data_IF_505352102185
#
_entry.id   IF_505352102185
#
_cell.length_a   1.000
_cell.length_b   1.000
_cell.length_c   1.000
_cell.angle_alpha   90.00
_cell.angle_beta   90.00
_cell.angle_gamma   90.00
#
_symmetry.space_group_name_H-M   'P 1'
#
loop_
_entity.id
_entity.type
_entity.pdbx_description
1 polymer ?
#
# COMPACT_ATOMS: atom_id res chain seq x y z
N UNK A 1 49.25 -9.51 -17.67
CA UNK A 1 48.22 -8.36 -18.13
C UNK A 1 47.28 -9.18 -17.77
N UNK A 2 46.38 -8.77 -16.96
CA UNK A 2 45.13 -8.74 -16.97
C UNK A 2 44.00 -8.35 -15.67
N UNK A 3 44.52 -8.16 -14.39
CA UNK A 3 43.85 -8.05 -13.46
C UNK A 3 43.26 -6.13 -13.40
N UNK A 4 43.93 -5.61 -14.15
CA UNK A 4 43.18 -3.89 -14.31
C UNK A 4 42.56 -3.70 -15.07
N UNK A 5 42.89 -4.55 -16.51
CA UNK A 5 41.47 -4.86 -17.06
C UNK A 5 40.30 -5.24 -16.98
N UNK A 6 39.92 -6.54 -16.17
CA UNK A 6 39.36 -6.97 -15.35
C UNK A 6 38.28 -5.73 -14.47
N UNK A 7 39.43 -5.24 -13.85
CA UNK A 7 38.45 -4.57 -12.78
C UNK A 7 37.78 -3.32 -13.19
N UNK A 8 38.25 -2.77 -14.26
CA UNK A 8 37.89 -1.32 -15.35
C UNK A 8 36.19 -2.26 -16.04
N UNK A 9 36.73 -3.25 -16.35
CA UNK A 9 35.40 -3.91 -17.45
C UNK A 9 34.52 -4.33 -15.97
N UNK A 10 35.28 -4.64 -14.99
CA UNK A 10 33.85 -5.07 -13.78
C UNK A 10 33.09 -3.71 -13.16
N UNK A 11 33.91 -2.66 -13.18
CA UNK A 11 33.32 -1.33 -12.85
C UNK A 11 32.54 -0.52 -13.83
N UNK A 12 32.70 -0.61 -14.99
CA UNK A 12 31.81 -0.63 -16.48
C UNK A 12 30.55 -1.12 -16.16
N UNK A 13 31.01 -2.36 -16.35
CA UNK A 13 29.23 -3.07 -15.80
C UNK A 13 28.45 -2.62 -14.81
N UNK A 14 29.48 -2.91 -13.26
CA UNK A 14 28.60 -2.04 -12.53
C UNK A 14 27.94 -0.54 -12.75
N UNK A 15 28.40 0.23 -13.37
CA UNK A 15 27.88 1.47 -13.93
C UNK A 15 27.00 1.56 -14.68
N UNK A 16 27.42 0.62 -15.87
CA UNK A 16 26.08 0.70 -17.02
C UNK A 16 25.07 -0.05 -16.29
N UNK A 17 25.08 -0.94 -15.50
CA UNK A 17 23.93 -1.70 -14.62
C UNK A 17 23.11 -0.69 -13.75
N UNK A 18 23.65 0.78 -12.92
CA UNK A 18 22.89 1.61 -12.08
C UNK A 18 22.27 2.67 -13.52
N UNK A 19 22.94 2.88 -14.69
CA UNK A 19 22.70 3.93 -15.55
C UNK A 19 21.46 2.73 -16.46
N UNK A 20 21.61 1.75 -16.80
CA UNK A 20 20.42 1.07 -17.04
C UNK A 20 18.80 0.65 -16.03
N UNK A 21 19.15 0.52 -14.83
CA UNK A 21 18.79 0.17 -13.96
C UNK A 21 17.33 0.78 -12.88
N UNK A 22 16.16 1.02 -13.19
CA UNK A 22 15.31 0.94 -12.23
C UNK A 22 15.73 0.55 -10.71
N UNK A 23 15.25 1.91 -10.00
CA UNK A 23 15.85 1.23 -8.59
C UNK A 23 14.56 1.49 -7.56
N UNK A 24 14.35 0.18 -7.16
CA UNK A 24 12.71 -0.05 -6.06
C UNK A 24 13.14 0.48 -4.60
N UNK A 25 12.65 1.67 -4.62
CA UNK A 25 12.94 2.18 -3.30
C UNK A 25 11.55 2.04 -2.28
N UNK A 26 11.86 1.28 -1.03
CA UNK A 26 10.52 0.84 -0.29
C UNK A 26 10.33 2.16 0.43
N UNK A 27 9.00 1.98 0.66
CA UNK A 27 8.59 3.97 1.70
C UNK A 27 7.28 2.80 2.26
N UNK A 28 6.89 3.41 2.85
CA UNK A 28 5.39 3.67 3.94
C UNK A 28 5.02 4.58 4.06
N UNK A 29 4.35 5.38 3.19
CA UNK A 29 3.26 6.17 3.54
C UNK A 29 1.88 6.28 2.87
N UNK A 30 1.03 7.03 3.93
CA UNK A 30 -0.76 6.98 3.65
C UNK A 30 -0.68 8.17 2.05
N UNK A 31 -1.34 8.30 1.20
CA UNK A 31 -1.24 9.39 0.33
C UNK A 31 -2.58 10.02 1.41
N UNK A 32 -2.36 11.65 0.09
CA UNK A 32 -3.18 12.84 0.72
C UNK A 32 -4.27 12.78 1.40
N UNK A 33 -4.91 12.90 2.40
CA UNK A 33 -6.40 12.37 2.41
C UNK A 33 -7.15 11.06 2.85
N UNK A 34 -6.16 9.89 2.46
CA UNK A 34 -6.14 8.78 2.44
C UNK A 34 -6.24 8.92 4.33
N UNK A 35 -7.29 7.35 4.87
CA UNK A 35 -7.39 6.80 5.77
C UNK A 35 -6.51 6.76 6.97
N UNK A 36 -5.74 7.04 8.01
CA UNK A 36 -5.22 6.67 9.00
C UNK A 36 -5.11 5.82 10.17
N UNK A 37 -6.71 5.87 10.21
CA UNK A 37 -7.10 5.45 11.33
C UNK A 37 -7.48 3.46 11.59
N UNK A 38 -7.30 3.20 10.28
CA UNK A 38 -6.75 1.88 10.29
C UNK A 38 -5.48 1.31 9.90
N UNK A 39 -4.74 0.64 11.36
CA UNK A 39 -3.98 0.27 11.25
C UNK A 39 -3.42 -1.49 11.52
N UNK A 40 -2.39 -2.22 12.20
CA UNK A 40 -2.89 -3.63 12.09
C UNK A 40 -3.14 -3.53 13.56
N UNK A 41 -2.88 -2.71 14.54
CA UNK A 41 -3.56 -2.77 15.87
C UNK A 41 -4.27 -2.50 16.15
N UNK A 42 -5.69 -1.40 15.06
CA UNK A 42 -6.53 -1.00 15.28
C UNK A 42 -8.07 -2.19 14.54
N UNK A 43 -6.99 -3.50 13.51
CA UNK A 43 -7.67 -4.46 12.84
C UNK A 43 -7.48 -5.33 14.40
N UNK A 44 -6.30 -5.47 14.69
CA UNK A 44 -5.85 -6.38 15.97
C UNK A 44 -7.57 -6.58 16.79
N UNK A 45 -7.93 -5.10 16.95
CA UNK A 45 -8.71 -4.87 17.98
C UNK A 45 -10.39 -5.40 17.95
N UNK A 46 -10.14 -5.44 16.57
CA UNK A 46 -11.88 -6.04 15.94
C UNK A 46 -12.06 -7.98 16.13
N UNK A 47 -12.69 -8.23 17.18
CA UNK A 47 -12.84 -9.32 17.70
C UNK A 47 -14.38 -9.75 16.80
N UNK A 48 -14.13 -10.45 16.23
CA UNK A 48 -15.61 -11.67 15.60
C UNK A 48 -16.50 -12.01 17.03
N UNK A 49 -17.70 -11.84 16.93
CA UNK A 49 -18.83 -11.94 18.84
C UNK A 49 -18.70 -11.03 19.40
N UNK A 50 -17.74 -10.40 19.36
CA UNK A 50 -17.63 -9.00 20.44
C UNK A 50 -17.84 -8.16 20.19
N UNK A 51 -16.71 -7.65 19.13
CA UNK A 51 -16.88 -5.88 18.81
C UNK A 51 -18.50 -5.46 18.13
N UNK A 52 -18.84 -4.25 18.56
CA UNK A 52 -19.96 -3.71 17.90
C UNK A 52 -20.15 -2.89 16.82
N UNK A 53 -20.92 -2.43 15.97
CA UNK A 53 -20.99 -1.62 15.32
C UNK A 53 -20.74 -0.22 15.78
N UNK A 54 -21.17 -0.07 16.97
CA UNK A 54 -20.56 1.38 17.48
C UNK A 54 -19.40 1.44 17.74
N UNK A 55 -18.91 0.38 18.41
CA UNK A 55 -17.53 0.41 18.50
C UNK A 55 -16.55 0.68 16.96
N UNK A 56 -16.87 -0.10 16.19
CA UNK A 56 -16.35 0.20 14.88
C UNK A 56 -16.41 1.49 14.49
N UNK A 57 -17.61 2.13 14.54
CA UNK A 57 -18.08 3.35 13.89
C UNK A 57 -17.26 4.83 14.81
N UNK A 58 -17.00 4.29 16.50
CA UNK A 58 -16.18 5.33 17.10
C UNK A 58 -14.59 5.10 16.77
N UNK A 59 -14.26 3.87 16.39
CA UNK A 59 -12.92 3.72 15.94
C UNK A 59 -12.57 4.35 15.22
N UNK A 60 -12.79 3.87 13.49
CA UNK A 60 -13.06 4.12 12.61
C UNK A 60 -13.79 5.90 11.78
N UNK A 61 -14.83 6.05 12.23
CA UNK A 61 -15.42 7.14 11.72
C UNK A 61 -16.15 6.39 11.13
N UNK A 62 -16.88 7.55 9.83
CA UNK A 62 -17.89 7.21 8.95
C UNK A 62 -17.41 5.97 7.94
N UNK A 63 -17.76 5.08 7.42
CA UNK A 63 -17.20 4.55 6.53
C UNK A 63 -17.61 5.17 4.80
N UNK A 64 -16.31 4.41 3.82
CA UNK A 64 -16.67 4.98 2.41
C UNK A 64 -18.09 4.43 1.87
N UNK A 65 -18.70 3.25 2.60
CA UNK A 65 -19.59 2.73 1.65
C UNK A 65 -20.79 1.79 3.26
N UNK A 66 -21.58 1.91 2.90
CA UNK A 66 -22.51 0.76 3.68
C UNK A 66 -23.30 0.34 3.16
N UNK A 67 -23.48 -0.54 3.44
CA UNK A 67 -24.72 -1.72 2.42
C UNK A 67 -25.95 -2.10 4.25
N UNK A 68 -26.85 -0.94 4.68
CA UNK A 68 -27.86 -1.62 5.28
C UNK A 68 -28.57 -2.79 4.82
N UNK A 69 -28.89 -3.31 3.93
CA UNK A 69 -29.78 -4.61 3.77
C UNK A 69 -28.95 -5.62 4.10
N UNK A 70 -27.33 -5.24 4.25
CA UNK A 70 -26.60 -6.38 4.49
C UNK A 70 -25.76 -6.77 5.96
N UNK A 71 -26.19 -5.28 6.58
CA UNK A 71 -25.39 -4.80 7.58
C UNK A 71 -24.07 -4.99 7.12
N UNK A 72 -23.82 -4.50 6.74
CA UNK A 72 -21.96 -4.23 6.14
C UNK A 72 -21.54 -2.78 6.20
N UNK A 73 -20.42 -2.57 6.18
CA UNK A 73 -19.72 -1.34 6.62
C UNK A 73 -18.31 -1.76 5.85
N UNK A 74 -17.82 -0.96 4.52
CA UNK A 74 -16.46 -1.23 4.18
C UNK A 74 -15.81 0.09 4.19
N UNK A 75 -14.80 -0.03 4.42
CA UNK A 75 -13.61 1.09 4.61
C UNK A 75 -12.45 0.78 3.59
N UNK A 76 -12.21 2.28 2.96
CA UNK A 76 -10.98 1.93 1.97
C UNK A 76 -9.68 3.01 2.22
N UNK A 77 -8.72 2.52 1.96
CA UNK A 77 -7.71 3.56 2.27
C UNK A 77 -6.58 2.93 1.27
N UNK A 78 -5.12 3.83 0.52
CA UNK A 78 -4.41 3.71 0.33
C UNK A 78 -3.04 4.38 1.03
N UNK A 79 -2.08 3.53 0.38
CA UNK A 79 -0.78 3.41 0.77
C UNK A 79 0.51 2.98 -0.48
N UNK A 80 1.39 4.23 -0.01
CA UNK A 80 2.32 4.02 -1.31
C UNK A 80 3.21 3.39 -0.68
N UNK A 81 3.68 2.24 -1.13
CA UNK A 81 4.33 1.08 -0.47
C UNK A 81 6.34 1.13 -1.44
N UNK A 82 6.15 1.45 -2.76
CA UNK A 82 7.81 1.72 -3.18
C UNK A 82 7.42 2.97 -4.00
N UNK A 83 8.53 3.58 -4.62
CA UNK A 83 9.01 4.31 -5.22
C UNK A 83 9.69 3.93 -6.19
N UNK A 84 9.43 3.52 -7.81
CA UNK A 84 10.18 3.29 -8.84
C UNK A 84 10.75 4.54 -9.50
N UNK A 85 12.46 4.44 -8.83
CA UNK A 85 13.07 5.67 -9.81
C UNK A 85 13.88 5.19 -10.92
N UNK A 86 13.46 6.00 -12.18
CA UNK A 86 14.15 5.29 -13.06
C UNK A 86 15.11 6.61 -13.78
N UNK A 87 15.81 6.07 -14.94
CA UNK A 87 16.43 6.69 -15.77
C UNK A 87 16.84 5.85 -16.89
N UNK A 88 15.85 7.02 -18.53
CA UNK A 88 15.90 6.39 -19.62
C UNK A 88 17.14 7.19 -20.35
N UNK A 89 18.16 6.66 -20.96
CA UNK A 89 18.95 7.09 -21.55
C UNK A 89 18.59 8.12 -23.15
N UNK A 90 17.19 8.13 -23.03
CA UNK A 90 17.47 9.09 -24.50
C UNK A 90 16.60 10.09 -23.80
N UNK A 91 16.98 11.30 -24.82
CA UNK A 91 16.90 12.83 -24.34
C UNK A 91 15.20 13.18 -24.28
N UNK A 92 14.43 12.77 -23.37
CA UNK A 92 13.12 13.69 -23.47
C UNK A 92 12.94 14.32 -21.99
N UNK A 93 11.57 14.66 -22.19
CA UNK A 93 11.48 15.73 -20.98
C UNK A 93 10.96 14.99 -19.53
N UNK A 94 11.02 13.48 -19.93
CA UNK A 94 11.04 13.10 -18.57
C UNK A 94 12.26 11.62 -18.51
N UNK A 95 13.50 11.86 -19.25
CA UNK A 95 14.29 10.69 -19.35
C UNK A 95 14.44 10.44 -17.73
N UNK A 96 14.37 10.98 -16.36
CA UNK A 96 14.90 10.50 -15.38
C UNK A 96 13.37 11.16 -14.34
N UNK A 97 13.01 9.81 -13.75
CA UNK A 97 11.49 9.98 -12.79
C UNK A 97 11.55 9.33 -11.59
N UNK A 98 10.40 9.49 -11.15
CA UNK A 98 10.19 8.77 -9.53
C UNK A 98 8.85 7.87 -10.07
N UNK A 99 8.07 6.87 -9.69
CA UNK A 99 6.37 6.28 -9.99
C UNK A 99 6.68 6.06 -8.74
N UNK A 100 5.12 6.61 -8.14
CA UNK A 100 4.57 5.62 -7.22
C UNK A 100 4.14 4.46 -7.16
N UNK A 101 4.31 3.11 -6.14
CA UNK A 101 3.60 2.07 -6.23
C UNK A 101 2.89 2.34 -5.39
N UNK A 102 1.56 2.44 -5.84
CA UNK A 102 0.51 2.37 -5.12
C UNK A 102 -0.05 1.03 -4.55
N UNK A 103 -1.13 0.67 -3.18
CA UNK A 103 -1.75 -0.07 -2.92
C UNK A 103 -3.39 0.07 -1.93
N UNK A 104 -4.14 -0.39 -2.46
CA UNK A 104 -5.53 -0.33 -2.40
C UNK A 104 -5.54 -1.14 -1.44
N UNK A 105 -6.39 -0.31 -0.18
CA UNK A 105 -6.71 -1.37 0.79
C UNK A 105 -8.15 -1.48 1.46
N UNK A 106 -8.96 -2.54 1.29
CA UNK A 106 -10.53 -2.25 1.62
C UNK A 106 -10.56 -3.36 2.80
N UNK A 107 -11.28 -2.43 3.96
CA UNK A 107 -11.81 -3.54 5.35
C UNK A 107 -13.06 -3.58 5.09
N UNK A 108 -13.69 -5.21 4.83
CA UNK A 108 -15.09 -5.25 5.01
C UNK A 108 -15.67 -5.75 6.10
N UNK A 109 -16.40 -5.12 6.83
CA UNK A 109 -17.06 -5.87 7.78
C UNK A 109 -18.36 -6.03 7.71
N UNK A 110 -18.87 -6.89 8.50
CA UNK A 110 -20.00 -7.89 8.41
C UNK A 110 -20.61 -7.80 9.39
N UNK A 111 -21.64 -7.38 10.03
CA UNK A 111 -22.52 -7.50 11.06
C UNK A 111 -23.99 -8.46 10.89
N UNK A 112 -23.68 -9.13 12.65
CA UNK A 112 -25.34 -10.13 12.91
C UNK A 112 -26.54 -9.02 13.17
N UNK A 113 -27.30 -9.78 13.36
CA UNK A 113 -28.66 -9.12 13.77
C UNK A 113 -28.65 -8.07 15.04
N UNK A 114 -27.72 -7.93 15.78
CA UNK A 114 -27.49 -8.04 17.14
C UNK A 114 -26.39 -6.24 17.01
N UNK A 115 -26.06 -6.09 15.80
CA UNK A 115 -24.80 -5.05 15.46
C UNK A 115 -23.48 -5.44 15.93
N UNK A 116 -23.47 -6.94 15.98
CA UNK A 116 -22.41 -7.60 16.52
C UNK A 116 -20.98 -7.62 15.25
N UNK A 117 -20.19 -8.09 15.03
CA UNK A 117 -19.34 -7.65 14.02
C UNK A 117 -19.30 -9.67 14.16
N UNK A 118 -19.68 -9.75 12.92
CA UNK A 118 -19.86 -11.57 12.58
C UNK A 118 -18.50 -12.06 11.51
N UNK A 119 -18.47 -11.18 10.57
CA UNK A 119 -17.14 -11.35 9.72
C UNK A 119 -16.31 -10.36 9.42
N UNK A 120 -15.02 -9.98 9.41
CA UNK A 120 -14.16 -9.27 8.79
C UNK A 120 -13.16 -9.65 7.50
N UNK A 121 -13.36 -8.98 6.78
CA UNK A 121 -11.81 -8.84 5.58
C UNK A 121 -10.99 -7.79 5.03
N UNK A 122 -9.86 -8.22 5.02
CA UNK A 122 -9.00 -7.44 4.38
C UNK A 122 -8.91 -7.65 3.04
N UNK A 123 -8.97 -6.89 2.32
CA UNK A 123 -8.46 -7.11 0.55
C UNK A 123 -7.48 -5.89 0.46
N UNK A 124 -6.55 -6.76 -0.48
CA UNK A 124 -5.18 -6.00 -0.24
C UNK A 124 -4.93 -6.00 -2.27
N UNK A 125 -5.60 -4.88 -3.08
CA UNK A 125 -5.69 -4.87 -4.17
C UNK A 125 -3.94 -4.35 -4.83
N UNK A 126 -3.69 -4.88 -5.87
CA UNK A 126 -2.83 -4.42 -6.49
C UNK A 126 -3.23 -3.23 -7.49
N UNK A 127 -2.32 -2.04 -7.60
CA UNK A 127 -2.87 -0.49 -8.35
C UNK A 127 -3.07 -1.03 -9.57
#
# INVERSE_FOLDING_TARGET
MSSLAVRRVAAFVIAASLCAGCVILPVDYYYAGSRKNVSETTLENLVVGVTTMEDVLLTFGEPEQSFPKLNVLVYQWDKVKALLLYAAPVPANNAVGAVEIEKHYELELAFDKNNILSDKQVIKNAP
#
